data_IF_943033409393
#
_entry.id   IF_943033409393
#
_cell.length_a   1.000
_cell.length_b   1.000
_cell.length_c   1.000
_cell.angle_alpha   90.00
_cell.angle_beta   90.00
_cell.angle_gamma   90.00
#
_symmetry.space_group_name_H-M   'P 1'
#
loop_
_entity.id
_entity.type
_entity.pdbx_description
1 polymer ?
#
# COMPACT_ATOMS: atom_id res chain seq x y z
N UNK A 1 4.95 5.31 27.93
CA UNK A 1 4.69 4.17 27.28
C UNK A 1 6.79 4.25 26.72
N UNK A 2 7.08 3.05 25.96
CA UNK A 2 8.43 3.11 25.63
C UNK A 2 9.24 3.84 24.66
N UNK A 3 7.51 4.35 24.16
CA UNK A 3 7.85 5.66 22.60
C UNK A 3 7.59 6.83 23.25
N UNK A 4 6.89 7.58 24.20
CA UNK A 4 6.70 8.34 24.25
C UNK A 4 5.64 9.30 24.70
N UNK A 5 4.44 8.08 24.19
CA UNK A 5 2.62 9.08 24.08
C UNK A 5 2.59 8.69 26.13
N UNK A 6 2.14 10.00 26.51
CA UNK A 6 1.61 10.39 27.50
C UNK A 6 0.10 10.16 28.10
N UNK A 7 -0.42 9.87 26.69
CA UNK A 7 -2.52 9.22 26.66
C UNK A 7 -2.65 8.36 25.99
N UNK A 8 -3.05 7.25 26.71
CA UNK A 8 -3.48 6.20 26.29
C UNK A 8 -4.73 6.29 24.63
N UNK A 9 -5.25 7.57 24.22
CA UNK A 9 -6.06 7.76 23.75
C UNK A 9 -5.03 8.54 21.87
N UNK A 10 -3.68 8.91 22.81
CA UNK A 10 -2.51 8.94 21.61
C UNK A 10 -1.87 7.70 20.50
N UNK A 11 -2.13 6.74 21.96
CA UNK A 11 -1.11 5.46 21.38
C UNK A 11 -2.44 4.51 20.09
N UNK A 12 -3.46 4.43 20.75
CA UNK A 12 -4.37 4.18 20.05
C UNK A 12 -4.84 4.92 18.37
N UNK A 13 -4.47 5.96 18.27
CA UNK A 13 -4.77 6.64 17.32
C UNK A 13 -3.55 6.47 16.28
N UNK A 14 -1.99 6.27 17.01
CA UNK A 14 -1.18 5.71 16.30
C UNK A 14 -1.09 4.88 16.02
N UNK A 15 -1.69 3.65 16.75
CA UNK A 15 -1.95 2.44 16.02
C UNK A 15 -2.89 1.91 15.17
N UNK A 16 -3.60 2.95 14.85
CA UNK A 16 -4.33 2.86 13.54
C UNK A 16 -3.86 3.20 12.43
N UNK A 17 -2.91 4.29 12.53
CA UNK A 17 -2.15 4.68 11.53
C UNK A 17 -1.34 3.05 10.43
N UNK A 18 -1.04 2.33 11.72
CA UNK A 18 -0.42 0.78 11.38
C UNK A 18 -1.67 -0.05 10.55
N UNK A 19 -3.21 0.38 10.69
CA UNK A 19 -3.60 -0.51 10.07
C UNK A 19 -3.21 -1.25 8.89
N UNK A 20 -3.09 -0.37 7.85
CA UNK A 20 -3.04 -0.85 6.66
C UNK A 20 -1.77 -1.95 6.56
N UNK A 21 -0.59 -1.73 7.41
CA UNK A 21 0.27 -2.50 7.26
C UNK A 21 0.26 -3.50 8.04
N UNK A 22 -0.90 -3.54 9.09
CA UNK A 22 -0.96 -5.23 10.11
C UNK A 22 -2.18 -5.88 8.85
N UNK A 23 -2.93 -5.34 8.12
CA UNK A 23 -3.26 -5.93 6.78
C UNK A 23 -2.66 -6.27 6.19
N UNK A 24 -1.67 -5.72 5.59
CA UNK A 24 -0.43 -6.36 4.60
C UNK A 24 0.38 -7.28 5.15
N UNK A 25 0.34 -7.82 6.75
CA UNK A 25 0.53 -8.88 7.15
C UNK A 25 2.02 -9.20 6.51
N UNK A 26 2.77 -8.15 6.77
CA UNK A 26 4.63 -8.37 6.52
C UNK A 26 4.70 -9.68 7.11
N UNK A 27 4.68 -9.16 8.44
CA UNK A 27 5.21 -10.43 9.37
C UNK A 27 4.17 -10.68 10.62
N UNK A 28 4.35 -11.61 10.69
CA UNK A 28 3.61 -12.57 11.62
C UNK A 28 3.47 -12.01 12.96
N UNK A 29 5.05 -11.35 13.43
CA UNK A 29 4.92 -11.01 14.67
C UNK A 29 5.33 -9.24 14.42
N UNK A 30 4.49 -8.48 13.62
CA UNK A 30 4.09 -6.97 13.75
C UNK A 30 2.88 -6.88 14.59
N UNK A 31 2.00 -7.51 14.90
CA UNK A 31 1.46 -7.39 15.82
C UNK A 31 1.99 -7.21 17.08
N UNK A 32 2.52 -8.08 17.66
CA UNK A 32 3.19 -8.64 18.78
C UNK A 32 3.90 -7.46 19.36
N UNK A 33 5.36 -7.12 18.33
CA UNK A 33 6.10 -5.73 18.42
C UNK A 33 5.41 -5.01 18.56
N UNK A 34 4.11 -3.96 17.59
CA UNK A 34 3.69 -2.36 18.09
C UNK A 34 3.33 -2.70 19.19
N UNK A 35 2.43 -4.16 19.80
CA UNK A 35 1.81 -3.95 21.21
C UNK A 35 3.02 -3.87 22.03
N UNK A 36 3.92 -4.73 21.85
CA UNK A 36 5.38 -4.66 22.94
C UNK A 36 5.97 -3.58 23.27
N UNK A 37 6.10 -2.60 22.13
CA UNK A 37 6.45 -1.29 21.68
C UNK A 37 5.47 -0.12 22.30
N UNK A 38 4.70 -0.15 22.07
CA UNK A 38 3.15 0.95 22.49
C UNK A 38 2.45 1.11 23.90
N UNK A 39 2.51 -1.01 24.30
CA UNK A 39 1.41 -0.77 25.13
C UNK A 39 2.64 -2.18 25.86
N UNK A 40 3.71 -1.62 26.65
CA UNK A 40 4.43 -2.89 27.66
C UNK A 40 3.92 -3.32 28.70
N UNK A 41 4.41 -4.37 29.12
CA UNK A 41 3.79 -4.97 30.31
C UNK A 41 4.56 -4.16 31.51
N UNK A 42 4.12 -3.92 32.49
CA UNK A 42 4.24 -3.66 33.85
C UNK A 42 4.36 -4.41 35.21
N UNK A 43 5.33 -4.49 35.71
CA UNK A 43 5.77 -5.65 36.57
C UNK A 43 6.68 -4.96 37.55
N UNK A 44 6.29 -4.37 38.97
CA UNK A 44 7.37 -3.93 40.09
C UNK A 44 7.98 -5.14 40.33
N UNK A 45 7.82 -6.47 39.64
CA UNK A 45 9.03 -7.21 39.83
C UNK A 45 10.37 -7.31 39.37
N UNK A 46 10.11 -6.22 37.80
CA UNK A 46 11.57 -6.27 37.32
C UNK A 46 12.38 -4.98 37.36
N UNK A 47 13.78 -5.08 36.85
CA UNK A 47 14.23 -4.24 37.19
C UNK A 47 14.26 -3.01 36.09
N UNK A 48 13.62 -3.40 35.08
CA UNK A 48 12.94 -1.89 34.40
C UNK A 48 11.48 -1.81 34.94
N UNK A 49 11.39 -0.91 34.89
CA UNK A 49 9.34 -1.13 34.91
C UNK A 49 8.41 -1.24 33.82
N UNK A 50 8.99 -1.27 32.87
CA UNK A 50 8.47 -2.02 31.65
C UNK A 50 9.20 -2.88 31.03
N UNK A 51 8.44 -3.86 30.32
CA UNK A 51 9.27 -4.90 29.66
C UNK A 51 8.84 -4.69 27.84
N UNK A 52 9.63 -4.07 27.23
CA UNK A 52 9.21 -4.16 26.07
C UNK A 52 10.19 -5.15 24.77
N UNK A 53 9.86 -4.90 23.75
CA UNK A 53 10.02 -5.75 22.69
C UNK A 53 11.64 -6.08 22.98
N UNK A 54 12.80 -7.44 22.72
CA UNK A 54 13.98 -6.75 22.52
C UNK A 54 14.42 -6.40 20.99
N UNK A 55 15.45 -6.06 20.81
CA UNK A 55 16.05 -5.76 19.72
C UNK A 55 16.02 -6.57 18.24
N UNK A 56 16.37 -8.41 18.48
CA UNK A 56 16.23 -9.56 18.01
C UNK A 56 14.79 -9.20 16.99
N UNK A 57 13.33 -9.00 17.83
CA UNK A 57 12.30 -9.19 17.51
C UNK A 57 11.57 -7.58 16.63
N UNK A 58 12.15 -6.51 17.23
CA UNK A 58 12.29 -5.33 16.57
C UNK A 58 13.14 -5.25 14.93
N UNK A 59 14.15 -5.81 14.45
CA UNK A 59 15.12 -6.70 13.62
C UNK A 59 14.08 -7.01 13.05
N UNK A 60 14.32 -8.51 13.37
CA UNK A 60 13.09 -9.31 12.73
C UNK A 60 11.82 -8.58 11.57
N UNK A 61 10.95 -7.89 12.60
CA UNK A 61 9.55 -7.31 12.13
C UNK A 61 10.52 -5.69 11.22
N UNK A 62 11.35 -5.10 11.23
CA UNK A 62 11.63 -4.13 10.52
C UNK A 62 12.14 -4.41 9.14
N UNK A 63 13.34 -5.50 9.25
CA UNK A 63 13.59 -6.09 7.82
C UNK A 63 12.13 -6.29 6.83
N UNK A 64 11.13 -6.81 7.26
CA UNK A 64 9.96 -7.18 6.60
C UNK A 64 9.03 -6.47 6.18
N UNK A 65 9.08 -5.65 7.13
CA UNK A 65 7.82 -4.58 6.92
C UNK A 65 8.39 -3.01 6.41
N UNK A 66 9.48 -2.80 6.76
CA UNK A 66 10.19 -1.37 6.46
C UNK A 66 10.39 -1.53 4.86
N UNK A 67 10.63 -2.14 3.91
CA UNK A 67 10.30 -1.71 2.39
C UNK A 67 9.02 -1.69 2.38
N UNK A 68 7.93 -2.28 2.58
CA UNK A 68 6.56 -2.11 2.54
C UNK A 68 6.27 -0.86 2.82
N UNK A 69 6.32 0.19 4.47
CA UNK A 69 6.43 1.61 4.35
C UNK A 69 6.79 2.06 3.82
N UNK A 70 8.11 1.81 2.71
CA UNK A 70 9.37 2.47 2.00
C UNK A 70 7.67 2.78 0.72
N UNK A 71 7.54 1.16 0.42
CA UNK A 71 6.81 1.67 -0.97
C UNK A 71 5.75 2.59 -0.88
N UNK A 72 5.04 2.76 0.18
CA UNK A 72 4.03 4.15 0.63
C UNK A 72 4.86 5.35 0.95
N UNK A 73 6.25 5.26 0.75
CA UNK A 73 6.56 6.90 0.71
C UNK A 73 6.98 7.17 2.35
N UNK A 74 6.76 6.05 3.50
CA UNK A 74 7.02 6.29 4.70
C UNK A 74 8.32 6.02 5.14
N UNK A 75 9.05 6.70 5.60
CA UNK A 75 10.43 6.30 6.73
C UNK A 75 9.83 5.04 8.02
N UNK A 76 10.99 4.16 7.99
CA UNK A 76 10.78 3.43 9.81
C UNK A 76 10.24 4.62 10.63
N UNK A 77 9.68 4.61 11.63
CA UNK A 77 9.18 5.28 12.86
C UNK A 77 10.19 5.96 13.37
N UNK A 78 11.22 7.10 13.55
CA UNK A 78 11.89 7.10 14.82
C UNK A 78 12.02 6.37 16.33
N UNK A 79 10.37 6.27 16.55
CA UNK A 79 9.56 5.67 17.74
C UNK A 79 10.54 4.31 17.72
N UNK A 80 10.16 3.73 16.56
CA UNK A 80 10.30 2.02 16.46
C UNK A 80 12.18 1.88 16.34
N UNK A 81 13.11 2.59 16.70
CA UNK A 81 14.05 2.62 15.81
C UNK A 81 15.03 1.51 17.05
N UNK A 82 15.32 0.04 16.37
CA UNK A 82 15.46 -1.06 16.97
C UNK A 82 17.07 -0.64 17.98
N UNK A 83 17.67 0.01 17.84
CA UNK A 83 18.90 0.52 18.40
C UNK A 83 18.28 1.02 19.75
N UNK A 84 17.22 1.30 20.21
CA UNK A 84 16.61 2.02 21.45
C UNK A 84 15.96 0.61 22.34
N UNK A 85 16.09 -0.76 21.80
CA UNK A 85 15.86 -2.33 22.47
C UNK A 85 16.98 -2.41 22.57
N UNK A 86 16.82 -3.26 24.36
CA UNK A 86 17.85 -4.15 24.83
C UNK A 86 17.86 -5.53 23.53
N UNK A 87 19.27 -5.64 23.79
CA UNK A 87 19.77 -6.70 22.68
C UNK A 87 19.46 -7.97 23.27
N UNK A 88 19.56 -9.00 24.63
CA UNK A 88 19.18 -9.74 25.09
C UNK A 88 18.65 -9.54 26.41
N UNK A 89 18.06 -10.47 27.05
CA UNK A 89 16.88 -10.74 27.92
C UNK A 89 18.21 -11.59 29.45
N UNK A 90 18.22 -10.44 30.07
CA UNK A 90 19.40 -10.86 31.41
C UNK A 90 19.03 -10.57 32.55
N UNK A 91 19.50 -10.18 33.58
CA UNK A 91 18.93 -9.86 34.97
C UNK A 91 18.83 -8.76 35.34
N UNK A 92 19.45 -7.62 34.16
CA UNK A 92 19.77 -5.94 34.63
C UNK A 92 18.06 -6.06 33.33
N UNK A 93 18.14 -6.38 31.90
CA UNK A 93 17.32 -5.52 30.72
C UNK A 93 16.11 -7.19 30.75
N UNK A 94 15.52 -7.05 31.18
CA UNK A 94 13.86 -7.88 30.37
C UNK A 94 13.29 -7.82 29.14
N UNK A 95 13.14 -8.13 27.77
CA UNK A 95 12.63 -8.03 26.70
C UNK A 95 11.95 -9.46 26.10
N UNK A 96 11.14 -9.11 25.27
CA UNK A 96 10.25 -9.52 24.70
C UNK A 96 10.86 -10.07 23.68
N UNK A 97 11.43 -11.76 23.16
CA UNK A 97 11.92 -12.27 21.84
C UNK A 97 10.85 -12.50 20.79
N UNK A 98 9.54 -12.75 21.05
CA UNK A 98 8.67 -12.98 20.30
C UNK A 98 8.89 -14.35 20.12
N UNK A 99 7.68 -15.18 19.63
CA UNK A 99 7.40 -16.62 19.27
C UNK A 99 8.35 -17.22 17.94
N UNK A 100 8.91 -16.36 17.53
CA UNK A 100 9.71 -16.56 16.10
C UNK A 100 8.42 -16.05 14.74
N UNK A 101 8.80 -16.28 13.71
CA UNK A 101 8.13 -16.22 12.76
C UNK A 101 7.22 -17.47 12.40
N UNK A 102 5.96 -17.18 12.78
CA UNK A 102 4.67 -18.27 12.25
C UNK A 102 5.04 -18.92 10.45
N UNK A 103 5.75 -19.38 10.28
CA UNK A 103 5.55 -20.06 8.99
C UNK A 103 4.33 -20.61 8.89
N UNK A 104 3.54 -19.54 8.48
CA UNK A 104 2.18 -19.94 7.26
C UNK A 104 2.86 -20.79 6.54
N UNK A 105 2.66 -21.64 6.01
CA UNK A 105 3.32 -22.44 4.43
C UNK A 105 3.26 -22.04 3.28
N UNK A 106 3.56 -21.02 2.97
CA UNK A 106 4.25 -19.86 1.73
C UNK A 106 5.17 -19.98 1.28
N UNK A 107 6.10 -21.08 1.43
CA UNK A 107 7.29 -21.14 0.66
C UNK A 107 8.33 -20.18 0.97
N UNK A 108 9.34 -21.12 2.35
CA UNK A 108 10.50 -20.27 2.45
C UNK A 108 11.48 -21.26 1.63
N UNK A 109 12.14 -20.11 0.57
CA UNK A 109 13.25 -20.49 -0.33
C UNK A 109 13.78 -18.84 -1.04
N UNK A 110 14.79 -18.55 -0.04
CA UNK A 110 16.04 -18.52 0.54
C UNK A 110 16.83 -17.38 0.90
N UNK A 111 17.17 -17.46 2.23
CA UNK A 111 17.80 -16.26 2.29
C UNK A 111 18.50 -16.80 3.80
N UNK A 112 19.39 -17.93 4.35
CA UNK A 112 20.29 -17.82 5.29
C UNK A 112 20.98 -19.12 5.63
N UNK A 113 22.14 -19.02 4.21
CA UNK A 113 22.88 -20.32 4.32
C UNK A 113 24.54 -19.51 4.40
N UNK A 114 25.26 -19.65 5.74
CA UNK A 114 26.52 -19.57 5.76
C UNK A 114 27.02 -20.10 6.23
N UNK A 115 28.29 -20.91 6.14
CA UNK A 115 29.70 -21.11 6.63
C UNK A 115 30.69 -20.83 5.83
N UNK A 116 31.27 -19.96 5.28
CA UNK A 116 33.07 -19.41 5.25
C UNK A 116 33.52 -19.64 4.04
N UNK A 117 33.97 -18.56 2.78
CA UNK A 117 35.57 -19.28 2.55
C UNK A 117 35.36 -17.69 1.86
N UNK A 118 36.56 -16.94 2.32
CA UNK A 118 37.34 -15.83 1.14
C UNK A 118 36.59 -14.99 0.39
N UNK A 119 37.03 -13.79 1.35
CA UNK A 119 37.99 -12.11 0.80
C UNK A 119 37.69 -12.26 -0.41
N UNK A 120 38.30 -10.60 -1.05
CA UNK A 120 37.24 -9.51 -1.30
C UNK A 120 36.84 -8.72 -2.29
N UNK A 121 35.75 -7.62 -2.43
CA UNK A 121 35.26 -6.80 -3.23
C UNK A 121 34.78 -6.62 -4.39
N UNK A 122 34.20 -5.54 -4.91
CA UNK A 122 33.43 -5.40 -5.84
C UNK A 122 31.57 -5.29 -5.71
N UNK A 123 31.58 -3.62 -5.98
CA UNK A 123 30.28 -3.28 -6.13
C UNK A 123 29.46 -3.68 -7.36
N UNK A 124 28.51 -4.39 -7.03
CA UNK A 124 27.75 -4.90 -8.08
C UNK A 124 26.61 -5.65 -7.58
N UNK A 125 25.36 -5.06 -6.63
CA UNK A 125 24.40 -5.76 -5.99
C UNK A 125 22.95 -6.07 -7.27
N UNK A 126 23.34 -7.45 -7.98
CA UNK A 126 22.40 -7.77 -9.15
C UNK A 126 20.76 -8.08 -8.31
N UNK A 127 19.90 -7.14 -8.01
CA UNK A 127 18.90 -7.50 -8.08
C UNK A 127 18.08 -9.22 -7.99
N UNK A 128 17.62 -9.24 -7.70
CA UNK A 128 16.64 -10.90 -7.22
C UNK A 128 16.06 -10.83 -8.51
N UNK A 129 16.14 -12.02 -9.06
CA UNK A 129 15.96 -12.63 -10.74
C UNK A 129 14.34 -12.94 -10.51
N UNK A 130 13.58 -12.51 -9.31
CA UNK A 130 12.27 -13.13 -9.40
C UNK A 130 11.55 -11.93 -8.02
N UNK A 131 10.28 -11.32 -8.61
CA UNK A 131 9.75 -10.79 -7.67
C UNK A 131 9.02 -11.31 -6.02
N UNK A 132 10.14 -12.16 -5.52
CA UNK A 132 9.88 -13.37 -4.02
C UNK A 132 9.96 -12.27 -2.91
N UNK A 133 10.75 -11.02 -2.98
CA UNK A 133 10.88 -10.01 -2.07
C UNK A 133 9.64 -9.05 -2.07
N UNK A 134 8.66 -9.49 -2.54
CA UNK A 134 6.90 -8.45 -2.63
C UNK A 134 6.45 -9.23 -1.75
N UNK A 135 5.41 -8.83 -0.97
CA UNK A 135 4.55 -9.31 0.28
C UNK A 135 3.62 -10.36 -1.19
N UNK A 136 3.09 -11.23 -0.98
CA UNK A 136 2.29 -11.90 -2.21
C UNK A 136 2.71 -11.97 -3.37
N UNK A 137 4.23 -12.52 -3.64
CA UNK A 137 5.18 -12.57 -4.81
C UNK A 137 4.17 -12.77 -5.98
N UNK A 138 3.98 -14.29 -5.49
CA UNK A 138 2.93 -15.18 -6.72
C UNK A 138 1.96 -13.95 -7.89
N UNK A 139 1.95 -12.70 -6.82
CA UNK A 139 1.05 -11.87 -7.83
C UNK A 139 1.88 -11.25 -8.64
N UNK A 140 2.68 -11.45 -8.62
CA UNK A 140 3.60 -10.08 -10.04
C UNK A 140 4.71 -10.73 -10.54
N UNK A 141 4.79 -9.91 -12.08
CA UNK A 141 5.50 -10.66 -13.14
C UNK A 141 6.57 -9.70 -13.09
N UNK A 142 7.70 -9.97 -13.43
CA UNK A 142 8.95 -9.70 -13.42
C UNK A 142 9.45 -9.14 -14.97
N UNK A 143 9.20 -7.55 -15.19
CA UNK A 143 9.31 -7.39 -16.85
C UNK A 143 11.04 -7.60 -17.31
N UNK A 144 11.65 -8.26 -18.07
CA UNK A 144 12.51 -8.56 -18.24
C UNK A 144 13.51 -6.78 -18.84
N UNK A 145 13.07 -6.47 -19.76
CA UNK A 145 12.99 -5.02 -20.00
C UNK A 145 13.48 -3.69 -18.93
N UNK A 146 12.46 -3.48 -17.87
CA UNK A 146 12.54 -2.63 -16.81
C UNK A 146 12.90 -2.67 -15.38
N UNK A 147 13.46 -3.73 -15.69
CA UNK A 147 13.73 -4.68 -14.25
C UNK A 147 12.88 -4.11 -13.34
N UNK A 148 11.54 -4.01 -13.39
CA UNK A 148 10.67 -4.09 -12.54
C UNK A 148 9.44 -5.33 -12.59
N UNK A 149 8.69 -4.83 -10.87
CA UNK A 149 7.68 -6.22 -10.44
C UNK A 149 6.59 -5.30 -11.11
N UNK A 150 5.45 -6.03 -11.94
CA UNK A 150 4.37 -5.61 -12.22
C UNK A 150 2.82 -6.46 -11.66
N UNK A 151 2.01 -5.84 -11.06
CA UNK A 151 1.15 -6.93 -10.54
C UNK A 151 0.05 -7.64 -11.84
N UNK A 152 -0.27 -8.46 -11.63
CA UNK A 152 -0.89 -9.43 -12.18
C UNK A 152 -2.60 -8.13 -12.18
N UNK A 153 -3.44 -8.09 -13.31
CA UNK A 153 -4.69 -7.26 -13.84
C UNK A 153 -5.51 -7.38 -12.40
N UNK A 154 -5.80 -8.68 -12.27
CA UNK A 154 -6.50 -9.24 -11.42
C UNK A 154 -6.25 -10.03 -9.98
N UNK A 155 -5.16 -9.03 -9.70
CA UNK A 155 -4.52 -9.22 -8.65
C UNK A 155 -4.84 -8.88 -7.62
N UNK A 156 -5.71 -9.56 -6.16
CA UNK A 156 -6.23 -8.71 -4.94
C UNK A 156 -4.95 -8.55 -3.89
N UNK A 157 -4.25 -7.03 -4.21
CA UNK A 157 -2.72 -6.75 -3.27
C UNK A 157 -4.03 -6.05 -2.49
N UNK A 158 -4.16 -5.18 -2.50
CA UNK A 158 -4.92 -4.39 -1.14
C UNK A 158 -6.19 -4.51 -0.81
N UNK A 159 -6.66 -4.50 -2.05
CA UNK A 159 -8.35 -4.99 -1.73
C UNK A 159 -9.01 -6.27 -2.76
N UNK A 160 -9.75 -6.96 -1.75
CA UNK A 160 -10.94 -7.81 -2.41
C UNK A 160 -12.24 -7.86 -3.48
N UNK A 161 -11.75 -9.39 -3.72
CA UNK A 161 -12.91 -8.95 -5.33
C UNK A 161 -14.91 -8.48 -4.82
N UNK A 162 -15.25 -8.57 -3.63
CA UNK A 162 -16.23 -8.01 -3.55
C UNK A 162 -15.84 -6.60 -3.42
N UNK A 163 -14.33 -5.77 -2.40
CA UNK A 163 -14.63 -4.61 -2.20
C UNK A 163 -14.93 -3.69 -3.90
N UNK A 164 -13.91 -4.92 -4.82
CA UNK A 164 -13.55 -3.95 -5.85
C UNK A 164 -14.93 -4.29 -6.41
N UNK A 165 -15.55 -5.25 -6.90
CA UNK A 165 -16.93 -5.25 -7.23
C UNK A 165 -17.87 -3.83 -6.78
N UNK A 166 -17.59 -3.80 -4.94
CA UNK A 166 -18.44 -2.32 -4.88
C UNK A 166 -18.40 -1.12 -5.39
N UNK A 167 -16.76 -0.65 -5.44
CA UNK A 167 -16.18 0.21 -5.71
C UNK A 167 -17.14 0.60 -7.08
N UNK A 168 -16.59 -0.30 -8.49
CA UNK A 168 -17.33 -0.56 -9.62
C UNK A 168 -18.71 -0.14 -9.50
N UNK A 169 -19.65 -0.65 -8.92
CA UNK A 169 -20.97 -0.08 -8.75
C UNK A 169 -21.08 1.24 -8.17
N UNK A 170 -20.72 1.10 -6.78
CA UNK A 170 -20.21 3.16 -6.50
C UNK A 170 -20.20 3.77 -7.48
N UNK A 171 -18.91 3.73 -8.25
CA UNK A 171 -18.49 4.90 -9.07
C UNK A 171 -19.62 5.06 -10.67
N UNK A 172 -19.59 4.02 -11.12
CA UNK A 172 -20.72 3.91 -11.87
C UNK A 172 -21.71 4.67 -11.84
N UNK A 173 -23.12 4.61 -10.81
CA UNK A 173 -24.09 5.09 -10.69
C UNK A 173 -23.71 6.28 -10.36
N UNK A 174 -22.45 6.92 -9.39
CA UNK A 174 -22.19 8.22 -9.60
C UNK A 174 -22.07 9.11 -10.53
N UNK A 175 -21.43 8.17 -11.84
CA UNK A 175 -21.08 8.33 -13.07
C UNK A 175 -21.94 9.25 -13.81
N UNK A 176 -22.96 8.23 -13.96
CA UNK A 176 -24.43 8.27 -15.17
C UNK A 176 -25.21 9.47 -14.32
N UNK A 177 -25.15 9.38 -13.29
CA UNK A 177 -25.98 10.39 -12.57
C UNK A 177 -25.56 11.62 -12.83
N UNK A 178 -23.87 12.15 -12.82
CA UNK A 178 -23.46 13.37 -13.35
C UNK A 178 -23.76 13.47 -14.44
N UNK A 179 -23.40 12.40 -15.59
CA UNK A 179 -23.74 12.71 -17.20
C UNK A 179 -24.73 13.18 -17.60
N UNK A 180 -25.78 12.47 -16.19
CA UNK A 180 -27.01 12.80 -17.05
C UNK A 180 -27.19 14.22 -16.60
N UNK A 181 -26.92 15.01 -15.44
CA UNK A 181 -27.01 16.24 -14.94
C UNK A 181 -26.40 17.17 -15.92
N UNK A 182 -24.87 16.44 -16.50
CA UNK A 182 -24.14 17.27 -17.20
C UNK A 182 -25.10 17.73 -18.55
N UNK A 183 -25.26 16.54 -19.16
CA UNK A 183 -26.27 16.87 -20.34
C UNK A 183 -27.86 17.47 -20.50
N UNK A 184 -28.30 17.38 -19.39
CA UNK A 184 -29.40 18.61 -18.79
C UNK A 184 -28.44 19.79 -19.25
N UNK A 185 -27.99 20.16 -17.97
CA UNK A 185 -27.37 21.93 -17.67
C UNK A 185 -27.05 22.40 -19.61
N UNK A 186 -26.28 21.11 -20.61
CA UNK A 186 -25.99 21.28 -21.64
C UNK A 186 -27.39 21.76 -22.36
N UNK A 187 -28.38 21.17 -22.61
CA UNK A 187 -29.56 21.71 -23.32
C UNK A 187 -30.09 22.75 -22.65
N UNK A 188 -30.08 23.26 -21.50
CA UNK A 188 -30.62 23.96 -20.85
C UNK A 188 -29.87 25.75 -21.34
N UNK A 189 -28.72 25.19 -21.44
CA UNK A 189 -27.86 26.48 -22.17
C UNK A 189 -27.88 26.94 -23.39
N UNK A 190 -28.52 25.56 -24.57
CA UNK A 190 -28.98 25.89 -25.52
C UNK A 190 -29.98 26.08 -25.86
N UNK A 191 -31.04 25.65 -25.08
CA UNK A 191 -32.22 26.45 -25.18
C UNK A 191 -32.57 27.59 -24.30
N UNK A 192 -31.79 28.84 -23.41
CA UNK A 192 -31.54 29.63 -22.97
C UNK A 192 -31.26 30.57 -24.01
N UNK A 193 -32.18 31.47 -24.51
CA UNK A 193 -32.36 32.42 -25.62
C UNK A 193 -31.52 33.62 -25.08
N UNK A 194 -30.77 34.06 -25.61
CA UNK A 194 -29.35 35.29 -25.06
C UNK A 194 -30.11 36.23 -24.65
N UNK A 195 -31.38 36.44 -24.42
CA UNK A 195 -31.60 38.06 -24.19
C UNK A 195 -31.75 38.30 -22.81
N UNK A 196 -31.13 37.36 -21.68
CA UNK A 196 -31.07 38.23 -20.87
C UNK A 196 -29.52 38.34 -20.36
N UNK A 197 -28.83 39.61 -20.40
CA UNK A 197 -27.48 39.97 -20.16
C UNK A 197 -27.18 38.74 -19.05
N UNK A 198 -27.74 38.91 -17.81
CA UNK A 198 -27.62 38.41 -17.29
C UNK A 198 -27.35 36.39 -17.02
N UNK A 199 -28.36 36.23 -17.90
CA UNK A 199 -27.84 34.79 -18.72
C UNK A 199 -26.85 34.71 -19.18
N UNK A 200 -26.47 35.21 -20.24
CA UNK A 200 -25.32 35.27 -21.02
C UNK A 200 -23.66 35.74 -20.67
N UNK A 201 -23.75 35.98 -19.35
CA UNK A 201 -22.60 36.07 -18.83
C UNK A 201 -22.43 35.30 -18.12
N UNK A 202 -23.48 34.55 -16.66
CA UNK A 202 -23.38 32.87 -16.38
C UNK A 202 -23.08 31.40 -17.32
N UNK A 203 -23.81 32.00 -18.77
CA UNK A 203 -23.33 30.99 -20.03
C UNK A 203 -21.48 30.97 -20.23
N UNK A 204 -21.07 31.82 -20.14
CA UNK A 204 -19.62 32.12 -20.80
C UNK A 204 -18.82 31.58 -19.83
N UNK A 205 -19.23 31.32 -18.20
CA UNK A 205 -18.43 31.33 -17.10
C UNK A 205 -18.75 29.92 -17.11
N UNK A 206 -19.60 29.44 -17.17
CA UNK A 206 -20.75 27.51 -16.75
C UNK A 206 -19.92 26.85 -17.79
N UNK A 207 -20.02 27.39 -19.61
CA UNK A 207 -20.01 26.36 -20.48
C UNK A 207 -18.53 25.81 -20.57
N UNK A 208 -17.59 26.15 -20.08
CA UNK A 208 -16.38 25.27 -19.95
C UNK A 208 -16.10 24.57 -18.89
N UNK A 209 -16.81 24.40 -18.10
CA UNK A 209 -17.18 24.06 -16.82
C UNK A 209 -17.42 22.26 -17.29
N UNK A 210 -19.32 22.85 -17.38
CA UNK A 210 -19.91 21.58 -17.71
C UNK A 210 -19.19 20.78 -19.32
N UNK A 211 -18.59 21.68 -20.35
CA UNK A 211 -17.85 20.81 -20.84
C UNK A 211 -16.55 19.78 -20.73
N UNK A 212 -16.09 20.46 -19.48
CA UNK A 212 -14.85 19.48 -18.80
C UNK A 212 -15.84 18.42 -18.10
N UNK A 213 -16.70 18.59 -17.64
CA UNK A 213 -17.20 17.65 -16.93
C UNK A 213 -18.21 16.60 -17.78
N UNK A 214 -19.13 16.89 -18.70
CA UNK A 214 -19.02 16.17 -19.87
C UNK A 214 -17.66 15.03 -20.36
N UNK A 215 -16.96 15.67 -20.65
CA UNK A 215 -15.47 14.59 -21.14
C UNK A 215 -15.18 13.71 -19.87
N UNK A 216 -15.12 14.36 -18.69
CA UNK A 216 -14.44 13.27 -18.04
C UNK A 216 -15.53 12.47 -17.56
N UNK A 217 -16.75 13.01 -17.25
CA UNK A 217 -17.83 11.73 -17.18
C UNK A 217 -18.32 10.49 -18.21
N UNK A 218 -18.36 11.43 -19.74
CA UNK A 218 -18.04 10.37 -20.67
C UNK A 218 -16.67 9.27 -20.51
N UNK A 219 -15.97 9.46 -20.22
CA UNK A 219 -14.58 8.62 -19.56
C UNK A 219 -14.84 7.71 -18.57
N UNK A 220 -15.56 8.11 -17.91
CA UNK A 220 -15.95 7.14 -16.97
C UNK A 220 -17.61 5.85 -17.53
N UNK A 221 -18.18 6.64 -18.33
CA UNK A 221 -19.04 5.78 -19.02
C UNK A 221 -18.66 5.15 -20.18
N UNK A 222 -17.03 5.26 -20.60
CA UNK A 222 -16.37 4.34 -21.68
C UNK A 222 -15.95 3.29 -20.86
N UNK A 223 -15.62 3.21 -19.50
CA UNK A 223 -15.01 2.58 -18.02
C UNK A 223 -15.74 1.76 -18.30
N UNK A 224 -16.98 1.72 -17.54
CA UNK A 224 -18.09 0.95 -18.04
C UNK A 224 -18.69 -0.36 -18.61
N UNK A 225 -18.43 0.62 -20.17
CA UNK A 225 -18.95 -0.29 -21.25
C UNK A 225 -17.54 -1.19 -21.92
N UNK A 226 -16.68 -0.50 -21.42
CA UNK A 226 -15.57 -1.48 -21.52
C UNK A 226 -15.18 -2.62 -20.37
N UNK A 227 -15.68 -2.11 -19.63
CA UNK A 227 -14.98 -3.13 -18.44
C UNK A 227 -13.86 -2.65 -17.49
N UNK A 228 -13.39 -3.18 -16.73
CA UNK A 228 -12.52 -3.12 -15.32
C UNK A 228 -11.14 -3.05 -16.68
N UNK A 229 -10.90 -4.56 -17.12
CA UNK A 229 -10.20 -4.92 -17.49
C UNK A 229 -9.73 -4.52 -19.34
N UNK A 230 -10.71 -4.34 -19.87
CA UNK A 230 -10.46 -3.41 -20.98
C UNK A 230 -9.66 -1.76 -21.25
N UNK A 231 -10.07 -1.49 -19.60
CA UNK A 231 -9.60 0.11 -19.36
C UNK A 231 -7.99 -0.04 -18.38
N UNK A 232 -7.78 -1.18 -17.57
CA UNK A 232 -6.84 -1.28 -16.83
C UNK A 232 -5.84 -2.13 -16.76
N UNK A 233 -6.15 -2.89 -17.82
CA UNK A 233 -5.12 -4.29 -18.00
C UNK A 233 -4.32 -4.03 -19.49
N UNK A 234 -3.15 -4.27 -19.61
CA UNK A 234 -2.55 -4.33 -20.51
C UNK A 234 -1.61 -5.52 -20.75
N UNK A 235 -1.05 -5.72 -22.08
CA UNK A 235 -0.23 -7.26 -22.22
C UNK A 235 1.38 -6.41 -22.15
N UNK A 236 2.14 -7.01 -21.86
CA UNK A 236 3.86 -6.31 -22.08
C UNK A 236 3.87 -7.47 -23.31
N UNK A 237 4.88 -7.35 -24.50
CA UNK A 237 5.40 -8.05 -25.42
C UNK A 237 6.08 -9.46 -25.17
N UNK A 238 6.72 -9.00 -23.77
CA UNK A 238 7.45 -9.91 -23.67
C UNK A 238 7.13 -11.11 -22.39
N UNK A 239 5.58 -10.54 -22.08
CA UNK A 239 4.61 -11.66 -21.30
C UNK A 239 3.61 -11.83 -21.86
N UNK A 240 3.11 -12.19 -23.18
CA UNK A 240 1.76 -12.11 -23.82
C UNK A 240 0.56 -12.82 -23.36
N UNK A 241 0.99 -14.00 -22.42
CA UNK A 241 0.07 -14.72 -21.93
C UNK A 241 -0.54 -14.39 -20.78
N UNK A 242 0.16 -13.21 -19.84
CA UNK A 242 -0.21 -12.79 -18.98
C UNK A 242 -0.89 -11.23 -19.00
N UNK A 243 -1.92 -10.69 -18.35
CA UNK A 243 -2.57 -9.89 -18.17
C UNK A 243 -1.99 -8.48 -17.17
N UNK A 244 -1.48 -7.60 -16.86
CA UNK A 244 -0.96 -6.93 -16.15
C UNK A 244 -1.40 -5.56 -16.49
N UNK A 245 -1.76 -4.79 -14.49
CA UNK A 245 -2.10 -3.88 -14.42
C UNK A 245 -1.19 -2.90 -15.05
N UNK A 246 -1.98 -2.31 -16.25
CA UNK A 246 -1.21 -1.06 -16.81
C UNK A 246 -1.04 -0.01 -14.99
N UNK A 247 0.40 0.18 -14.79
CA UNK A 247 1.52 1.29 -13.71
C UNK A 247 1.90 2.16 -15.00
N UNK A 248 1.97 3.15 -14.47
CA UNK A 248 2.66 4.29 -14.84
C UNK A 248 4.01 3.84 -15.64
N UNK A 249 4.78 3.76 -16.61
CA UNK A 249 5.99 3.45 -17.57
C UNK A 249 5.43 2.03 -18.19
N UNK A 250 5.24 1.12 -17.83
CA UNK A 250 4.50 -0.18 -18.39
C UNK A 250 4.41 -0.14 -19.75
N UNK A 251 3.89 0.79 -20.51
CA UNK A 251 3.83 1.55 -22.24
C UNK A 251 4.95 1.70 -22.88
N UNK A 252 5.69 2.53 -21.45
CA UNK A 252 6.98 3.58 -22.12
C UNK A 252 8.39 3.01 -21.66
N UNK A 253 8.68 1.82 -20.99
CA UNK A 253 9.81 1.40 -20.88
C UNK A 253 10.35 0.78 -21.33
#
# INVERSE_FOLDING_TARGET
NLVGNEMQTDVEYTLQTFAPLIEYDCSSQLKLFLCAAYVPMCTPKAPVHAIGPCRSLCESVRIRCHPVLQGFGFPWPPALDCDKFPRENNHETMCMEGPGELHKPQQEQDLYGLPGQGIPGGLGGKLPMDCSGLAKSHLYVRLPRSGRCAPLCEADILFTPAEKHLAEIWVSTWAYAALGLALVATVCLLASDGSRLASAKWSRLLSPLIWCHNMVTLGWAVRFMVGRTGTACGTDPQAPNESLLTVAGLSNA
#
